data_IF_114945029164
#
_entry.id   IF_114945029164
#
_cell.length_a   1.000
_cell.length_b   1.000
_cell.length_c   1.000
_cell.angle_alpha   90.00
_cell.angle_beta   90.00
_cell.angle_gamma   90.00
#
_symmetry.space_group_name_H-M   'P 1'
#
loop_
_entity.id
_entity.type
_entity.pdbx_description
1 polymer ?
#
# COMPACT_ATOMS: atom_id res chain seq x y z
N UNK A 1 4.85 -8.51 -43.81
CA UNK A 1 3.46 -9.03 -42.89
C UNK A 1 2.67 -8.80 -44.11
N UNK A 2 2.59 -10.55 -44.31
CA UNK A 2 1.44 -10.41 -45.05
C UNK A 2 0.06 -10.57 -44.16
N UNK A 3 -0.80 -9.69 -44.56
CA UNK A 3 -2.20 -9.56 -43.59
C UNK A 3 -2.92 -10.35 -44.85
N UNK A 4 -3.37 -11.17 -43.89
CA UNK A 4 -4.50 -12.45 -44.54
C UNK A 4 -5.95 -11.98 -44.50
N UNK A 5 -6.66 -11.74 -45.07
CA UNK A 5 -7.94 -11.66 -45.30
C UNK A 5 -9.00 -13.12 -45.02
N UNK A 6 -9.66 -13.41 -44.17
CA UNK A 6 -10.67 -14.49 -44.01
C UNK A 6 -12.31 -13.84 -44.16
N UNK A 7 -12.91 -14.51 -44.82
CA UNK A 7 -14.25 -14.24 -45.14
C UNK A 7 -15.36 -14.29 -43.79
N UNK A 8 -15.92 -13.40 -43.20
CA UNK A 8 -16.56 -13.51 -42.23
C UNK A 8 -17.98 -14.46 -42.27
N UNK A 9 -18.42 -15.29 -43.23
CA UNK A 9 -19.64 -16.13 -43.21
C UNK A 9 -19.11 -17.36 -43.40
N UNK A 10 -17.71 -17.77 -44.76
CA UNK A 10 -17.49 -19.03 -44.74
C UNK A 10 -15.94 -19.36 -43.92
N UNK A 11 -15.20 -18.24 -43.98
CA UNK A 11 -14.04 -18.57 -43.36
C UNK A 11 -12.39 -18.61 -44.10
N UNK A 12 -13.14 -18.93 -45.54
CA UNK A 12 -12.48 -18.94 -46.62
C UNK A 12 -10.99 -17.72 -46.60
N UNK A 13 -9.84 -18.04 -46.76
CA UNK A 13 -8.96 -17.29 -47.12
C UNK A 13 -9.21 -16.36 -48.35
N UNK A 14 -9.00 -15.18 -48.21
CA UNK A 14 -9.19 -14.07 -49.52
C UNK A 14 -8.29 -13.28 -49.98
N UNK A 15 -8.14 -12.71 -50.92
CA UNK A 15 -7.05 -11.82 -51.52
C UNK A 15 -7.46 -10.53 -50.60
N UNK A 16 -6.41 -9.70 -50.97
CA UNK A 16 -6.36 -8.23 -50.43
C UNK A 16 -6.93 -7.37 -50.86
N UNK A 17 -7.56 -7.92 -51.84
CA UNK A 17 -8.27 -6.70 -53.10
C UNK A 17 -10.04 -7.46 -53.50
N UNK A 18 -10.15 -8.69 -52.99
CA UNK A 18 -11.29 -9.51 -53.50
C UNK A 18 -12.54 -8.87 -52.70
N UNK A 19 -13.45 -7.86 -53.69
CA UNK A 19 -14.76 -7.59 -53.23
C UNK A 19 -15.75 -8.34 -52.32
N UNK A 20 -15.57 -9.88 -52.97
CA UNK A 20 -16.87 -10.84 -53.30
C UNK A 20 -16.01 -11.95 -52.72
N UNK A 21 -16.24 -13.07 -51.33
CA UNK A 21 -15.47 -14.40 -51.52
C UNK A 21 -15.90 -15.27 -52.60
N UNK A 22 -14.89 -15.79 -52.91
CA UNK A 22 -14.80 -16.85 -54.22
C UNK A 22 -15.60 -18.06 -53.79
N UNK A 23 -15.76 -18.48 -52.64
CA UNK A 23 -16.39 -19.95 -51.91
C UNK A 23 -18.33 -19.27 -51.61
N UNK A 24 -18.41 -18.68 -51.37
CA UNK A 24 -19.72 -18.00 -50.70
C UNK A 24 -20.58 -16.95 -51.57
N UNK A 25 -19.71 -16.18 -52.38
CA UNK A 25 -20.50 -15.15 -52.99
C UNK A 25 -20.75 -13.85 -51.85
N UNK A 26 -20.65 -14.10 -50.96
CA UNK A 26 -20.31 -12.77 -49.66
C UNK A 26 -19.42 -11.24 -50.25
N UNK A 27 -19.85 -10.14 -49.93
CA UNK A 27 -19.51 -9.30 -49.70
C UNK A 27 -18.16 -8.83 -48.88
N UNK A 28 -17.01 -8.51 -49.33
CA UNK A 28 -15.72 -8.31 -47.93
C UNK A 28 -15.46 -7.16 -47.78
N UNK A 29 -16.15 -7.10 -46.57
CA UNK A 29 -16.81 -4.99 -45.78
C UNK A 29 -15.17 -5.89 -45.03
N UNK A 30 -14.02 -4.77 -45.90
CA UNK A 30 -12.29 -4.36 -45.06
C UNK A 30 -13.12 -4.09 -43.78
N UNK A 31 -13.15 -4.53 -42.77
CA UNK A 31 -13.21 -3.56 -41.70
C UNK A 31 -11.75 -3.76 -41.07
N UNK A 32 -10.86 -2.66 -41.36
CA UNK A 32 -9.88 -1.80 -40.79
C UNK A 32 -10.36 -1.93 -39.58
N UNK A 33 -9.87 -3.50 -38.69
CA UNK A 33 -9.83 -3.24 -37.20
C UNK A 33 -7.99 -2.64 -37.08
N UNK A 34 -8.27 -1.56 -37.16
CA UNK A 34 -6.92 -1.13 -36.06
C UNK A 34 -7.09 -1.41 -34.69
N UNK A 35 -7.16 -2.79 -34.43
CA UNK A 35 -6.81 -3.23 -32.71
C UNK A 35 -5.35 -2.58 -32.90
N UNK A 36 -4.98 -1.31 -32.48
CA UNK A 36 -3.72 -1.15 -31.68
C UNK A 36 -3.60 -1.54 -30.52
N UNK A 37 -2.97 -1.96 -30.25
CA UNK A 37 -2.83 -2.92 -29.16
C UNK A 37 -1.74 -1.83 -28.64
N UNK A 38 -2.74 -0.72 -27.87
CA UNK A 38 -2.29 0.16 -27.11
C UNK A 38 -1.66 -0.29 -25.61
N UNK A 39 -0.64 -0.49 -25.96
CA UNK A 39 -0.50 -1.48 -24.26
C UNK A 39 -0.58 -0.20 -23.28
N UNK A 40 -1.50 -0.41 -22.57
CA UNK A 40 -1.81 0.63 -21.36
C UNK A 40 -0.71 1.37 -21.11
N UNK A 41 0.17 2.53 -20.87
CA UNK A 41 0.94 3.20 -20.74
C UNK A 41 0.85 3.39 -19.29
N UNK A 42 1.79 2.63 -18.70
CA UNK A 42 1.75 2.40 -17.41
C UNK A 42 1.53 3.53 -16.48
N UNK A 43 2.59 5.06 -16.93
CA UNK A 43 2.47 6.23 -16.54
C UNK A 43 1.31 6.94 -17.02
N UNK A 44 0.32 6.79 -17.69
CA UNK A 44 -0.78 6.95 -17.52
C UNK A 44 -1.86 6.79 -16.41
N UNK A 45 -1.86 5.24 -16.78
CA UNK A 45 -2.64 4.43 -15.43
C UNK A 45 -2.26 4.93 -14.17
N UNK A 46 -0.64 5.19 -14.05
CA UNK A 46 -0.12 5.69 -12.30
C UNK A 46 -0.49 7.14 -12.23
N UNK A 47 -0.68 8.04 -12.85
CA UNK A 47 -1.25 9.16 -12.90
C UNK A 47 -2.89 9.10 -12.26
N UNK A 48 -3.57 8.51 -13.06
CA UNK A 48 -5.00 7.91 -13.02
C UNK A 48 -5.22 7.62 -11.27
N UNK A 49 -4.44 6.97 -10.86
CA UNK A 49 -4.42 6.19 -9.44
C UNK A 49 -4.60 7.59 -7.92
N UNK A 50 -3.35 8.48 -8.42
CA UNK A 50 -3.33 9.10 -7.47
C UNK A 50 -4.49 10.81 -8.06
N UNK A 51 -5.64 10.60 -8.20
CA UNK A 51 -6.78 11.22 -7.88
C UNK A 51 -6.18 12.72 -6.48
N UNK A 52 -7.01 13.88 -6.91
CA UNK A 52 -7.27 15.11 -6.40
C UNK A 52 -7.15 14.71 -4.43
N UNK A 53 -8.68 14.46 -5.20
CA UNK A 53 -9.25 13.66 -3.29
C UNK A 53 -8.07 12.65 -2.17
N UNK A 54 -7.44 11.64 -3.02
CA UNK A 54 -7.05 10.55 -2.29
C UNK A 54 -5.48 11.44 -2.29
N UNK A 55 -5.50 12.17 -2.77
CA UNK A 55 -3.63 13.14 -2.13
C UNK A 55 -4.17 13.69 -1.43
N UNK A 56 -5.15 14.34 -0.59
CA UNK A 56 -5.69 15.15 0.72
C UNK A 56 -6.04 14.38 1.42
N UNK A 57 -6.33 12.74 0.93
CA UNK A 57 -6.49 12.02 2.15
C UNK A 57 -5.01 11.61 2.39
N UNK A 58 -4.19 11.33 1.51
CA UNK A 58 -2.77 10.90 1.94
C UNK A 58 -2.06 12.19 2.93
N UNK A 59 -1.93 13.30 2.57
CA UNK A 59 -1.98 14.45 3.29
C UNK A 59 -2.12 14.47 4.67
N UNK A 60 -3.80 14.25 4.68
CA UNK A 60 -4.40 14.31 5.88
C UNK A 60 -4.07 12.97 6.67
N UNK A 61 -3.91 11.79 6.60
CA UNK A 61 -3.29 10.34 6.68
C UNK A 61 -1.88 11.12 7.56
N UNK A 62 -1.28 11.44 6.43
CA UNK A 62 0.70 11.77 7.00
C UNK A 62 0.45 12.65 8.25
N UNK A 63 -0.75 14.16 8.42
CA UNK A 63 -0.79 14.73 9.70
C UNK A 63 -0.79 13.65 11.17
N UNK A 64 -2.22 13.00 10.63
CA UNK A 64 -2.77 12.68 11.50
C UNK A 64 -1.77 11.40 12.41
N UNK A 65 -0.74 10.73 11.48
CA UNK A 65 0.13 9.47 11.95
C UNK A 65 1.09 10.05 12.95
N UNK A 66 1.93 11.32 12.00
CA UNK A 66 3.01 12.10 12.78
C UNK A 66 2.61 12.77 13.96
N UNK A 67 1.54 13.24 14.06
CA UNK A 67 0.67 14.43 15.56
C UNK A 67 0.74 13.39 16.40
N UNK A 68 0.08 11.98 16.10
CA UNK A 68 -0.39 11.03 17.14
C UNK A 68 0.72 10.57 17.58
N UNK A 69 2.04 9.82 16.74
CA UNK A 69 3.36 9.68 16.84
C UNK A 69 3.81 10.65 17.85
N UNK A 70 4.02 11.65 17.49
CA UNK A 70 5.17 12.60 18.80
C UNK A 70 4.07 13.05 19.72
N UNK A 71 2.72 13.31 19.51
CA UNK A 71 1.96 13.78 21.18
C UNK A 71 2.31 12.34 22.02
N UNK A 72 2.48 10.90 21.63
CA UNK A 72 2.88 9.56 22.71
C UNK A 72 3.85 9.51 22.70
N UNK A 73 4.98 9.74 21.80
CA UNK A 73 6.48 9.83 22.50
C UNK A 73 6.46 10.82 23.31
N UNK A 74 6.60 11.95 23.47
CA UNK A 74 6.48 12.91 24.38
C UNK A 74 5.81 12.18 25.61
N UNK A 75 4.78 11.61 25.85
CA UNK A 75 4.47 10.99 26.69
C UNK A 75 5.45 10.09 27.61
N UNK A 76 5.54 9.28 26.66
CA UNK A 76 6.47 7.65 27.01
C UNK A 76 7.71 8.16 27.25
N UNK A 77 8.38 9.69 27.03
CA UNK A 77 9.17 10.27 27.60
C UNK A 77 9.64 10.37 28.81
N UNK A 78 8.06 10.90 29.30
CA UNK A 78 8.03 11.43 31.11
C UNK A 78 8.09 10.30 32.07
N UNK A 79 7.87 8.96 31.51
CA UNK A 79 8.08 7.61 32.83
C UNK A 79 9.54 7.74 33.40
N UNK A 80 9.25 7.13 34.73
CA UNK A 80 10.94 6.60 35.26
C UNK A 80 11.85 5.84 34.47
N UNK A 81 12.85 6.00 34.70
CA UNK A 81 13.84 4.92 33.88
C UNK A 81 13.52 3.79 34.35
N UNK A 82 13.13 3.46 35.54
CA UNK A 82 13.06 2.24 36.29
C UNK A 82 11.67 1.49 35.26
N UNK A 83 10.97 2.77 35.33
CA UNK A 83 9.36 2.17 34.72
C UNK A 83 10.10 1.84 32.97
N UNK A 84 11.03 2.76 32.54
CA UNK A 84 10.89 2.52 30.78
C UNK A 84 12.01 0.98 30.49
N UNK A 85 12.63 0.99 31.73
CA UNK A 85 14.27 -0.49 31.52
C UNK A 85 13.02 -1.64 32.11
N UNK A 86 11.53 -1.45 32.22
CA UNK A 86 10.86 -2.65 32.87
C UNK A 86 9.89 -2.97 31.32
N UNK A 87 9.47 -2.03 30.23
CA UNK A 87 9.10 -2.29 29.32
C UNK A 87 9.84 -2.22 28.47
N UNK A 88 10.98 -2.15 28.34
CA UNK A 88 11.92 -3.05 27.23
C UNK A 88 11.95 -4.28 27.30
N UNK A 89 12.23 -4.65 28.80
CA UNK A 89 12.16 -5.81 29.15
C UNK A 89 11.09 -6.87 28.59
N UNK A 90 9.80 -6.28 28.22
CA UNK A 90 8.70 -6.70 28.05
C UNK A 90 8.88 -7.13 26.43
N UNK A 91 9.25 -5.80 25.93
CA UNK A 91 9.42 -5.92 24.57
C UNK A 91 9.76 -6.81 24.39
N UNK A 92 11.68 -6.93 24.21
CA UNK A 92 12.55 -8.16 24.11
C UNK A 92 12.04 -9.22 24.61
N UNK A 93 11.36 -9.98 25.11
CA UNK A 93 10.42 -10.76 25.30
C UNK A 93 9.75 -11.50 24.54
N UNK A 94 9.42 -10.44 23.77
CA UNK A 94 7.84 -10.35 22.92
C UNK A 94 8.37 -10.63 21.07
N UNK A 95 9.60 -9.33 21.54
CA UNK A 95 10.09 -9.48 19.81
C UNK A 95 10.92 -9.88 19.30
N UNK A 96 12.04 -10.60 20.37
CA UNK A 96 13.77 -11.11 20.52
C UNK A 96 14.00 -12.26 19.48
N UNK A 97 12.43 -13.49 19.03
CA UNK A 97 13.06 -14.61 18.43
C UNK A 97 11.38 -14.28 17.00
N UNK A 98 11.22 -12.72 16.31
CA UNK A 98 10.52 -12.50 15.19
C UNK A 98 11.25 -12.73 14.11
N UNK A 99 10.64 -13.51 13.51
CA UNK A 99 11.38 -13.83 11.80
C UNK A 99 10.67 -12.58 11.13
N UNK A 100 11.53 -12.57 9.83
CA UNK A 100 10.76 -11.68 9.00
C UNK A 100 9.52 -11.89 8.71
N UNK A 101 8.89 -13.26 8.60
CA UNK A 101 7.09 -13.48 8.23
C UNK A 101 6.79 -12.65 9.74
N UNK A 102 6.99 -13.04 10.88
CA UNK A 102 6.39 -12.54 11.95
C UNK A 102 6.26 -10.87 11.97
N UNK A 103 7.58 -10.06 11.81
CA UNK A 103 7.21 -8.54 11.59
C UNK A 103 6.24 -8.58 10.12
N UNK A 104 6.62 -8.84 9.17
CA UNK A 104 5.63 -8.36 8.23
C UNK A 104 4.13 -9.12 8.31
N UNK A 105 4.06 -9.96 9.26
CA UNK A 105 2.56 -10.70 9.29
C UNK A 105 1.88 -9.75 10.46
N UNK A 106 2.53 -9.34 11.57
CA UNK A 106 2.33 -8.41 12.94
C UNK A 106 1.62 -7.06 11.85
N UNK A 107 2.77 -6.34 10.99
CA UNK A 107 2.57 -5.01 10.33
C UNK A 107 1.03 -5.09 9.57
N UNK A 108 0.93 -6.31 8.47
CA UNK A 108 0.04 -6.44 7.92
C UNK A 108 -1.17 -6.90 8.34
N UNK A 109 -1.74 -7.42 9.56
CA UNK A 109 -2.72 -7.56 10.12
C UNK A 109 -3.49 -5.56 10.61
N UNK A 110 -2.14 -5.23 11.27
CA UNK A 110 -2.66 -3.59 11.32
C UNK A 110 -2.71 -3.06 10.30
N UNK A 111 -2.50 -3.16 9.17
CA UNK A 111 -2.96 -2.93 7.77
C UNK A 111 -4.07 -2.82 7.14
N UNK A 112 -4.52 -4.38 7.53
CA UNK A 112 -5.69 -5.15 6.80
C UNK A 112 -6.62 -4.52 7.62
N UNK A 113 -6.68 -4.11 9.40
CA UNK A 113 -7.78 -3.92 9.75
C UNK A 113 -8.08 -2.11 9.42
N UNK A 114 -6.97 -1.75 9.34
CA UNK A 114 -6.93 -0.20 8.88
C UNK A 114 -7.32 0.45 7.67
N UNK A 115 -7.69 -0.78 6.71
CA UNK A 115 -8.41 -0.42 5.76
C UNK A 115 -9.90 -0.96 5.79
N UNK A 116 -10.42 -1.09 6.98
CA UNK A 116 -11.81 -1.31 7.15
C UNK A 116 -11.95 0.20 7.72
N UNK A 117 -13.35 0.98 6.68
CA UNK A 117 -13.14 2.89 7.22
C UNK A 117 -14.01 3.10 8.44
N UNK A 118 -12.99 4.19 9.10
CA UNK A 118 -14.05 4.25 10.43
C UNK A 118 -13.05 3.38 11.53
N UNK A 119 -13.74 2.52 11.08
CA UNK A 119 -12.66 1.28 12.11
C UNK A 119 -11.39 0.89 12.19
N UNK A 120 -10.72 1.59 11.13
CA UNK A 120 -9.76 0.93 11.00
C UNK A 120 -8.74 2.23 10.81
N UNK A 121 -9.48 3.21 10.84
CA UNK A 121 -9.08 5.03 10.96
C UNK A 121 -8.81 5.03 12.38
N UNK A 122 -9.71 4.77 13.41
CA UNK A 122 -9.23 4.44 14.71
C UNK A 122 -8.37 3.72 15.08
N UNK A 123 -8.50 2.54 15.11
CA UNK A 123 -7.41 1.22 15.24
C UNK A 123 -6.11 1.82 14.71
N UNK A 124 -5.75 2.41 13.51
CA UNK A 124 -4.42 2.72 13.35
C UNK A 124 -3.58 4.35 14.05
N UNK A 125 -4.24 4.98 14.32
CA UNK A 125 -4.42 6.19 15.22
C UNK A 125 -3.79 5.75 16.55
N UNK A 126 -4.84 4.37 17.10
CA UNK A 126 -4.70 3.43 18.20
C UNK A 126 -3.16 2.68 18.48
N UNK A 127 -2.97 2.03 17.33
CA UNK A 127 -1.28 1.51 16.56
C UNK A 127 -0.59 2.77 16.49
N UNK A 128 -0.44 4.12 16.21
CA UNK A 128 0.54 5.06 16.24
C UNK A 128 0.88 5.17 17.72
N UNK A 129 -0.36 5.57 18.24
CA UNK A 129 0.05 6.36 19.63
C UNK A 129 0.36 5.29 20.42
N UNK A 130 0.17 4.08 20.81
CA UNK A 130 1.08 2.88 21.22
C UNK A 130 2.76 2.67 20.43
N UNK A 131 3.01 2.91 19.14
CA UNK A 131 4.54 2.95 18.30
C UNK A 131 5.08 4.09 19.19
N UNK A 132 4.28 5.15 18.86
CA UNK A 132 5.26 6.52 19.85
C UNK A 132 5.18 6.61 20.96
N UNK A 133 4.63 5.98 21.60
CA UNK A 133 4.92 5.63 22.92
C UNK A 133 6.08 5.28 23.73
N UNK A 134 5.97 3.96 23.03
CA UNK A 134 6.75 2.96 23.11
C UNK A 134 8.75 3.33 22.14
N UNK A 135 8.64 4.20 21.60
CA UNK A 135 9.56 5.50 20.70
C UNK A 135 10.00 6.15 22.08
N UNK A 136 9.29 6.86 22.77
CA UNK A 136 9.69 7.78 23.73
C UNK A 136 10.35 7.01 25.16
N UNK A 137 9.73 5.78 25.53
CA UNK A 137 10.08 4.93 26.41
C UNK A 137 11.63 4.30 26.36
N UNK A 138 11.85 3.84 24.70
CA UNK A 138 12.99 4.02 24.02
C UNK A 138 14.20 5.13 24.56
N UNK A 139 13.72 5.89 24.00
CA UNK A 139 14.69 7.17 24.40
C UNK A 139 14.95 7.92 25.62
N UNK A 140 13.55 7.70 26.49
CA UNK A 140 13.83 7.84 28.08
C UNK A 140 15.10 6.24 28.63
N UNK A 141 14.69 5.21 28.45
CA UNK A 141 15.83 4.11 28.66
C UNK A 141 16.77 4.14 28.46
N UNK A 142 17.23 4.63 27.00
CA UNK A 142 18.80 4.77 26.60
C UNK A 142 19.19 6.25 27.03
N UNK A 143 18.74 6.73 26.99
CA UNK A 143 19.29 8.48 27.79
C UNK A 143 19.84 9.20 26.32
N UNK A 144 18.41 8.55 25.23
CA UNK A 144 18.65 9.34 23.79
C UNK A 144 17.59 10.57 23.98
N UNK A 145 17.45 11.49 22.27
CA UNK A 145 17.06 12.89 22.59
C UNK A 145 15.63 11.67 21.45
N UNK A 146 14.75 11.94 22.08
CA UNK A 146 13.45 11.39 21.87
C UNK A 146 12.94 12.02 20.09
N UNK A 147 13.32 13.09 19.55
CA UNK A 147 12.94 13.53 18.65
C UNK A 147 14.20 12.49 17.57
N UNK A 148 15.51 12.96 17.82
CA UNK A 148 16.78 11.66 17.03
C UNK A 148 16.64 10.75 16.77
N UNK A 149 16.07 9.98 18.24
CA UNK A 149 15.47 8.35 17.70
C UNK A 149 14.28 8.45 17.08
N UNK A 150 13.40 8.85 16.94
CA UNK A 150 12.46 9.21 16.05
C UNK A 150 12.59 9.25 14.83
N UNK A 151 13.45 9.98 14.44
CA UNK A 151 14.03 10.55 12.71
C UNK A 151 14.92 9.44 12.84
N UNK A 152 15.60 8.50 13.47
CA UNK A 152 16.39 7.12 12.88
C UNK A 152 15.46 6.37 12.74
N UNK A 153 14.78 5.80 13.45
CA UNK A 153 13.56 4.99 13.37
C UNK A 153 13.07 5.63 11.95
N UNK A 154 12.07 6.28 11.82
CA UNK A 154 11.28 6.69 10.74
C UNK A 154 12.00 6.76 9.67
N UNK A 155 13.70 7.16 9.56
CA UNK A 155 14.20 6.96 8.47
C UNK A 155 15.16 5.84 8.04
N UNK A 156 14.79 4.90 9.00
CA UNK A 156 15.48 3.84 8.67
C UNK A 156 14.63 3.19 6.86
N UNK A 157 15.44 2.15 6.69
CA UNK A 157 14.53 1.76 5.78
C UNK A 157 13.48 1.30 5.68
N UNK A 158 13.11 0.30 6.84
CA UNK A 158 11.69 -0.29 7.21
C UNK A 158 10.66 0.62 7.58
N UNK A 159 11.42 1.65 8.52
CA UNK A 159 10.18 2.52 8.92
C UNK A 159 9.75 3.25 7.91
N UNK A 160 10.46 3.56 6.63
CA UNK A 160 9.94 4.61 5.50
C UNK A 160 8.88 3.48 5.10
N UNK A 161 9.00 2.08 4.40
CA UNK A 161 8.29 1.55 4.33
C UNK A 161 7.10 0.83 5.04
N UNK A 162 7.22 0.98 6.24
CA UNK A 162 5.89 0.81 6.76
C UNK A 162 5.27 1.82 6.75
N UNK A 163 5.90 3.09 7.46
CA UNK A 163 5.35 4.28 7.50
C UNK A 163 4.13 4.54 6.32
N UNK A 164 5.33 4.49 4.79
CA UNK A 164 4.56 4.92 3.47
C UNK A 164 3.23 4.14 3.30
N UNK A 165 3.10 2.27 3.81
CA UNK A 165 1.84 1.35 4.02
C UNK A 165 0.85 1.95 4.91
N UNK A 166 1.43 2.56 5.77
CA UNK A 166 0.20 2.99 7.02
C UNK A 166 -0.46 4.57 6.75
N UNK A 167 0.56 5.08 5.85
CA UNK A 167 -0.52 6.38 5.17
C UNK A 167 -1.28 6.16 4.36
N UNK A 168 -0.88 5.13 3.33
CA UNK A 168 -1.46 4.79 2.14
C UNK A 168 -2.96 3.69 2.86
N UNK A 169 -2.86 2.98 3.54
CA UNK A 169 -4.12 2.27 4.55
C UNK A 169 -4.80 3.44 4.97
N UNK A 170 -4.47 4.25 5.50
CA UNK A 170 -5.29 5.00 6.55
C UNK A 170 -5.99 6.43 5.44
N UNK A 171 -5.55 6.47 4.62
CA UNK A 171 -6.04 7.00 2.92
C UNK A 171 -7.02 6.68 2.22
N UNK A 172 -6.71 5.36 2.29
CA UNK A 172 -7.70 3.88 2.09
C UNK A 172 -9.16 4.40 2.58
N UNK A 173 -8.69 4.18 3.87
CA UNK A 173 -10.14 4.23 5.01
C UNK A 173 -10.78 5.87 4.35
N UNK A 174 -9.91 6.57 4.31
CA UNK A 174 -10.85 8.37 4.12
C UNK A 174 -11.55 8.10 2.81
N UNK A 175 -11.24 7.46 1.94
CA UNK A 175 -11.19 7.89 0.17
C UNK A 175 -12.40 6.82 0.24
N UNK A 176 -12.57 5.74 0.61
CA UNK A 176 -13.49 5.09 0.88
C UNK A 176 -15.00 5.44 1.81
N UNK A 177 -14.82 6.28 2.68
CA UNK A 177 -15.54 6.79 3.11
C UNK A 177 -16.45 8.15 2.48
N UNK A 178 -15.32 8.86 1.62
CA UNK A 178 -15.89 10.10 0.67
C UNK A 178 -16.25 9.37 -0.32
N UNK A 179 -16.18 8.42 -1.42
CA UNK A 179 -16.59 7.92 -2.31
C UNK A 179 -17.73 6.89 -2.04
N UNK A 180 -18.06 6.58 -0.64
CA UNK A 180 -19.39 6.11 -0.36
C UNK A 180 -20.57 7.13 0.07
N UNK A 181 -19.89 8.31 0.61
CA UNK A 181 -20.74 9.73 0.45
C UNK A 181 -21.57 9.78 -1.20
N UNK A 182 -20.65 9.59 -1.70
CA UNK A 182 -20.86 10.04 -3.50
C UNK A 182 -21.32 9.15 -4.22
N UNK A 183 -22.15 7.90 -3.67
CA UNK A 183 -22.43 6.81 -3.70
C UNK A 183 -21.61 6.09 -4.76
N UNK A 184 -20.49 5.92 -5.17
CA UNK A 184 -19.44 5.79 -6.18
C UNK A 184 -18.18 4.67 -5.06
N UNK A 185 -18.84 4.64 -4.16
CA UNK A 185 -17.56 3.26 -3.34
C UNK A 185 -17.00 2.35 -4.01
N UNK A 186 -17.98 1.42 -4.87
CA UNK A 186 -17.89 0.30 -5.62
C UNK A 186 -17.22 0.44 -6.34
N UNK A 187 -16.96 1.85 -7.47
CA UNK A 187 -16.08 1.76 -8.60
C UNK A 187 -14.50 2.32 -7.95
N UNK A 188 -14.47 3.15 -6.50
CA UNK A 188 -12.96 3.25 -5.99
C UNK A 188 -12.67 1.66 -5.92
N UNK A 189 -13.38 1.19 -5.09
CA UNK A 189 -13.07 -0.56 -4.88
C UNK A 189 -12.28 -1.62 -5.45
N UNK A 190 -13.55 -1.35 -6.96
CA UNK A 190 -12.79 -2.41 -7.75
C UNK A 190 -12.01 -1.60 -8.89
N UNK A 191 -11.90 -0.68 -8.61
CA UNK A 191 -10.76 -0.35 -9.93
C UNK A 191 -9.27 -0.11 -9.15
N UNK A 192 -9.28 1.02 -8.16
CA UNK A 192 -7.92 1.59 -7.44
C UNK A 192 -7.58 0.83 -5.95
N UNK A 193 -8.84 0.57 -5.03
CA UNK A 193 -8.38 0.16 -3.62
C UNK A 193 -7.42 -1.52 -3.71
N UNK A 194 -7.82 -2.47 -4.58
CA UNK A 194 -7.13 -4.02 -4.43
C UNK A 194 -5.22 -3.27 -5.47
N UNK A 195 -5.21 -2.07 -5.70
CA UNK A 195 -4.02 -1.70 -6.13
C UNK A 195 -3.02 -1.06 -5.17
N UNK A 196 -3.66 -0.21 -4.21
CA UNK A 196 -3.44 0.12 -2.83
C UNK A 196 -2.95 -1.29 -2.30
N UNK A 197 -3.74 -2.58 -1.72
CA UNK A 197 -3.32 -3.22 -0.86
C UNK A 197 -2.32 -4.03 -1.35
N UNK A 198 -2.33 -4.18 -3.26
CA UNK A 198 -0.86 -4.79 -3.15
C UNK A 198 0.62 -4.25 -2.76
N UNK A 199 0.69 -2.79 -3.27
CA UNK A 199 1.67 -1.71 -2.79
C UNK A 199 1.77 -1.56 -1.79
N UNK A 200 0.98 -1.72 -0.45
CA UNK A 200 0.96 -1.71 0.99
C UNK A 200 1.28 -3.36 1.01
N UNK A 201 1.33 -4.57 0.75
CA UNK A 201 1.79 -5.64 0.73
C UNK A 201 3.25 -5.68 0.48
N UNK A 202 3.80 -5.25 -0.35
CA UNK A 202 4.64 -5.50 -0.99
C UNK A 202 5.25 -4.30 0.10
N UNK A 203 5.51 -3.22 0.22
CA UNK A 203 5.99 -2.56 0.94
C UNK A 203 6.24 -2.96 2.81
N UNK A 204 5.28 -4.24 3.26
CA UNK A 204 5.38 -4.52 4.38
C UNK A 204 6.25 -5.61 4.36
N UNK A 205 6.21 -6.72 2.99
CA UNK A 205 6.57 -7.95 2.72
C UNK A 205 8.59 -7.53 3.13
N UNK A 206 8.86 -6.16 2.01
CA UNK A 206 10.07 -6.16 2.05
C UNK A 206 10.99 -5.10 3.58
N UNK A 207 10.03 -4.65 3.74
CA UNK A 207 10.05 -3.79 5.35
C UNK A 207 10.56 -5.00 5.98
N UNK A 208 9.74 -6.28 6.56
CA UNK A 208 9.88 -7.38 7.54
C UNK A 208 11.29 -7.98 7.20
N UNK A 209 11.67 -7.81 5.81
CA UNK A 209 12.79 -9.04 5.29
C UNK A 209 14.09 -8.31 5.62
N UNK A 210 13.92 -6.59 5.84
CA UNK A 210 14.85 -5.83 5.68
C UNK A 210 14.91 -5.92 7.46
N UNK A 211 14.12 -5.66 7.86
CA UNK A 211 13.91 -5.84 9.53
C UNK A 211 14.84 -6.76 10.39
N UNK A 212 14.56 -8.31 9.66
CA UNK A 212 15.19 -9.45 10.05
C UNK A 212 16.43 -9.30 9.67
N UNK A 213 16.83 -8.82 8.44
CA UNK A 213 18.40 -8.62 8.15
C UNK A 213 19.21 -7.81 9.38
N UNK A 214 18.39 -7.17 9.59
CA UNK A 214 19.11 -5.66 10.33
C UNK A 214 19.31 -6.05 11.69
N UNK A 215 18.39 -6.70 12.09
CA UNK A 215 18.35 -7.18 13.65
C UNK A 215 19.17 -8.63 13.92
N UNK A 216 19.57 -9.47 12.27
CA UNK A 216 20.50 -11.06 12.46
C UNK A 216 19.69 -11.89 12.98
N UNK A 217 17.83 -11.94 12.69
CA UNK A 217 16.99 -13.07 12.71
C UNK A 217 16.73 -13.35 11.52
N UNK A 218 16.10 -14.62 11.58
CA UNK A 218 15.87 -15.39 10.52
C UNK A 218 14.71 -15.06 9.44
N UNK A 219 15.15 -15.60 8.09
CA UNK A 219 13.67 -14.90 7.45
C UNK A 219 12.70 -15.69 7.31
N UNK A 220 12.83 -17.22 8.16
CA UNK A 220 11.51 -18.29 7.90
C UNK A 220 11.66 -18.71 9.47
#
# INVERSE_FOLDING_TARGET
MLTLSFCSICGQQVGKEALFCPNCGAPITVQHIQHAIQSPNLASSFMKYFSKPFIYCIILSSILIFSVLIMSGIQGEQITVEEAQQILMEIENEVGNFTALNFFSHNLQIALISFIPIIGSVWMLFVQYNTGYIIGVFAKAFGLNFFSLTLLILGSPTGLLEYCAYILTLSESFIIVYFAVKKKARMRLSKQTWKTLLIVIGFLLIGGIVEAITIGNPII
#
